data_IF_106100616932
#
_entry.id   IF_106100616932
#
_cell.length_a   1.000
_cell.length_b   1.000
_cell.length_c   1.000
_cell.angle_alpha   90.00
_cell.angle_beta   90.00
_cell.angle_gamma   90.00
#
_symmetry.space_group_name_H-M   'P 1'
#
loop_
_entity.id
_entity.type
_entity.pdbx_description
1 polymer ?
#
# COMPACT_ATOMS: atom_id res chain seq x y z
N UNK A 1 10.15 -14.33 -7.84
CA UNK A 1 9.20 -14.18 -9.45
C UNK A 1 9.28 -12.46 -9.76
N UNK A 2 9.14 -12.59 -11.18
CA UNK A 2 9.02 -11.12 -11.81
C UNK A 2 7.25 -11.19 -11.76
N UNK A 3 6.67 -10.21 -11.39
CA UNK A 3 5.21 -10.06 -11.42
C UNK A 3 5.66 -8.87 -12.57
N UNK A 4 4.56 -8.90 -13.58
CA UNK A 4 4.50 -7.80 -14.62
C UNK A 4 3.30 -6.77 -14.59
N UNK A 5 2.63 -6.99 -13.99
CA UNK A 5 1.26 -5.97 -13.59
C UNK A 5 1.05 -6.20 -12.22
N UNK A 6 1.02 -4.92 -11.42
CA UNK A 6 0.72 -5.17 -10.12
C UNK A 6 -0.91 -4.13 -9.68
N UNK A 7 -1.84 -4.86 -9.67
CA UNK A 7 -2.63 -4.05 -8.83
C UNK A 7 -3.11 -3.68 -7.45
N UNK A 8 -3.23 -2.64 -7.47
CA UNK A 8 -3.15 -1.80 -5.61
C UNK A 8 -4.53 -1.49 -5.88
N UNK A 9 -5.38 -2.20 -4.35
CA UNK A 9 -6.82 -1.55 -4.56
C UNK A 9 -6.44 -1.07 -3.23
N UNK A 10 -7.67 -0.36 -2.79
CA UNK A 10 -7.76 0.16 -1.09
C UNK A 10 -7.82 -0.64 -0.40
N UNK A 11 -8.24 -2.18 -0.49
CA UNK A 11 -8.92 -2.92 0.34
C UNK A 11 -8.73 -4.47 0.08
N UNK A 12 -8.52 -4.93 1.02
CA UNK A 12 -7.96 -6.62 0.63
C UNK A 12 -9.16 -7.43 0.10
N UNK A 13 -9.90 -7.08 0.65
CA UNK A 13 -11.79 -7.80 -0.08
C UNK A 13 -11.80 -7.27 -1.54
N UNK A 14 -11.44 -6.38 -2.09
CA UNK A 14 -11.76 -5.73 -3.81
C UNK A 14 -10.12 -6.39 -3.94
N UNK A 15 -8.96 -6.15 -3.71
CA UNK A 15 -7.94 -7.17 -4.16
C UNK A 15 -8.02 -8.44 -4.57
N UNK A 16 -8.57 -9.14 -3.52
CA UNK A 16 -9.26 -10.65 -3.95
C UNK A 16 -10.31 -11.10 -4.72
N UNK A 17 -11.00 -10.34 -5.04
CA UNK A 17 -12.06 -10.02 -5.77
C UNK A 17 -11.37 -9.70 -7.26
N UNK A 18 -10.49 -8.82 -7.51
CA UNK A 18 -9.43 -8.70 -8.75
C UNK A 18 -9.14 -9.78 -8.98
N UNK A 19 -8.41 -10.39 -7.75
CA UNK A 19 -8.17 -12.14 -8.03
C UNK A 19 -9.02 -13.19 -8.79
N UNK A 20 -9.83 -13.08 -8.35
CA UNK A 20 -11.24 -14.19 -8.16
C UNK A 20 -11.65 -13.50 -9.48
N UNK A 21 -11.78 -13.11 -10.43
CA UNK A 21 -12.75 -12.48 -11.59
C UNK A 21 -11.69 -12.81 -12.37
N UNK A 22 -10.35 -11.95 -12.63
CA UNK A 22 -9.43 -11.95 -13.40
C UNK A 22 -8.92 -13.40 -13.94
N UNK A 23 -8.76 -14.32 -12.56
CA UNK A 23 -7.85 -15.16 -13.18
C UNK A 23 -8.98 -16.43 -13.44
N UNK A 24 -9.79 -16.22 -12.86
CA UNK A 24 -11.54 -17.05 -12.96
C UNK A 24 -11.08 -18.25 -12.16
N UNK A 25 -10.86 -18.22 -10.54
CA UNK A 25 -10.39 -18.42 -9.48
C UNK A 25 -9.10 -19.50 -9.38
N UNK A 26 -8.02 -18.96 -10.39
CA UNK A 26 -7.02 -19.79 -10.51
C UNK A 26 -5.90 -18.80 -10.06
N UNK A 27 -5.94 -18.48 -8.65
CA UNK A 27 -4.94 -17.60 -8.44
C UNK A 27 -4.15 -18.25 -7.20
N UNK A 28 -3.12 -17.65 -6.63
CA UNK A 28 -2.15 -18.31 -5.66
C UNK A 28 -2.38 -16.90 -4.72
N UNK A 29 -2.38 -17.86 -3.62
CA UNK A 29 -2.39 -16.38 -2.47
C UNK A 29 -0.60 -16.57 -1.76
N UNK A 30 -0.16 -15.42 -2.07
CA UNK A 30 1.28 -15.36 -0.98
C UNK A 30 1.22 -14.53 -0.04
N UNK A 31 2.26 -14.25 0.54
CA UNK A 31 2.76 -13.17 1.79
C UNK A 31 3.67 -12.04 1.61
N UNK A 32 3.60 -10.71 1.94
CA UNK A 32 4.83 -10.04 1.64
C UNK A 32 4.79 -9.11 2.91
N UNK A 33 5.92 -8.91 3.88
CA UNK A 33 5.81 -8.47 5.12
C UNK A 33 4.50 -8.54 5.75
N UNK A 34 3.62 -10.07 5.76
CA UNK A 34 2.48 -10.04 6.61
C UNK A 34 1.43 -9.29 5.98
N UNK A 35 1.65 -9.25 4.51
CA UNK A 35 0.63 -8.38 3.75
C UNK A 35 -0.09 -9.54 3.08
N UNK A 36 -0.72 -9.67 2.58
CA UNK A 36 -1.72 -10.93 1.87
C UNK A 36 -2.12 -10.20 0.41
N UNK A 37 -1.44 -10.87 -0.40
CA UNK A 37 -1.21 -11.01 -2.06
C UNK A 37 -1.90 -11.87 -2.77
N UNK A 38 -2.29 -11.90 -4.03
CA UNK A 38 -2.66 -12.76 -5.38
C UNK A 38 -2.04 -12.76 -6.27
N UNK A 39 -1.58 -13.51 -6.77
CA UNK A 39 -0.73 -14.01 -7.87
C UNK A 39 -1.46 -14.43 -9.26
N UNK A 40 -1.67 -14.35 -10.60
CA UNK A 40 -2.72 -15.29 -11.13
C UNK A 40 -1.71 -15.14 -12.69
N UNK A 41 -2.12 -15.98 -13.69
CA UNK A 41 -1.45 -15.45 -14.71
C UNK A 41 -2.75 -14.58 -15.98
N UNK A 42 -2.09 -13.72 -16.49
CA UNK A 42 -3.47 -13.04 -17.68
C UNK A 42 -2.99 -12.71 -18.86
N UNK A 43 -3.37 -12.72 -20.03
CA UNK A 43 -2.87 -12.66 -21.11
C UNK A 43 -1.31 -12.71 -21.31
N UNK A 44 -1.02 -13.96 -20.79
CA UNK A 44 0.11 -14.36 -20.86
C UNK A 44 1.18 -13.69 -20.39
N UNK A 45 1.06 -12.90 -19.22
CA UNK A 45 1.87 -12.37 -18.14
C UNK A 45 1.67 -13.18 -16.76
N UNK A 46 2.24 -12.47 -15.73
CA UNK A 46 2.02 -12.95 -14.02
C UNK A 46 1.69 -11.28 -13.69
N UNK A 47 0.14 -11.28 -13.43
CA UNK A 47 -0.18 -10.83 -12.33
C UNK A 47 -0.49 -10.78 -11.22
N UNK A 48 0.06 -9.62 -10.34
CA UNK A 48 -0.96 -9.83 -8.89
C UNK A 48 -2.04 -8.50 -8.33
N UNK A 49 -2.27 -9.03 -7.27
CA UNK A 49 -3.08 -7.74 -6.12
C UNK A 49 -2.96 -8.07 -5.22
N UNK A 50 -2.89 -6.78 -4.55
CA UNK A 50 -2.68 -6.43 -3.47
C UNK A 50 -3.48 -5.34 -3.08
N UNK A 51 -4.13 -5.75 -1.25
CA UNK A 51 -5.17 -4.25 -1.01
C UNK A 51 -4.19 -3.59 -0.03
N UNK A 52 -4.45 -2.52 0.30
CA UNK A 52 -3.85 -1.83 1.43
C UNK A 52 -5.08 -1.84 2.60
N UNK A 53 -4.56 -0.91 3.59
CA UNK A 53 -5.91 -0.80 4.46
C UNK A 53 -6.20 0.88 4.92
N UNK A 54 -6.67 0.95 3.59
CA UNK A 54 -6.70 2.66 3.54
C UNK A 54 -5.73 3.29 2.68
N UNK A 55 -5.78 4.54 3.91
CA UNK A 55 -4.67 5.57 3.82
C UNK A 55 -3.51 4.65 4.46
N UNK A 56 -2.51 4.56 3.31
CA UNK A 56 -1.23 4.20 4.06
C UNK A 56 -0.13 5.05 4.81
N UNK A 57 -0.08 6.19 3.93
CA UNK A 57 0.25 7.66 4.21
C UNK A 57 -0.49 8.37 4.97
N UNK A 58 0.08 9.71 6.09
CA UNK A 58 -0.91 10.56 6.80
C UNK A 58 -0.06 11.67 6.66
N UNK A 59 -0.70 12.89 7.14
CA UNK A 59 0.38 13.81 7.40
C UNK A 59 0.27 14.58 9.11
N UNK A 60 1.61 14.65 8.97
CA UNK A 60 1.82 14.68 10.79
C UNK A 60 2.96 16.25 10.76
N UNK A 61 2.34 16.95 12.21
CA UNK A 61 3.74 17.98 12.40
C UNK A 61 5.45 17.43 13.01
N UNK A 62 6.44 18.24 12.69
CA UNK A 62 7.68 18.04 11.96
C UNK A 62 7.48 17.47 13.89
N UNK A 63 8.32 16.08 14.53
CA UNK A 63 8.35 15.86 15.82
C UNK A 63 8.49 16.75 17.39
N UNK A 64 9.09 17.68 16.55
CA UNK A 64 9.38 19.30 17.47
C UNK A 64 7.98 19.78 18.30
N UNK A 65 6.85 19.76 17.30
CA UNK A 65 5.83 20.44 17.27
C UNK A 65 4.91 19.28 18.15
N UNK A 66 5.21 17.91 18.08
CA UNK A 66 4.18 16.95 18.22
C UNK A 66 3.91 17.04 20.46
N UNK A 67 4.29 17.64 20.90
CA UNK A 67 4.43 18.18 22.72
C UNK A 67 3.58 18.83 22.67
N UNK A 68 2.24 18.79 22.83
CA UNK A 68 1.08 20.19 23.50
C UNK A 68 1.64 21.29 24.34
N UNK A 69 2.38 20.33 25.28
CA UNK A 69 2.85 21.10 26.39
C UNK A 69 4.18 22.09 26.35
N UNK A 70 5.46 21.66 25.29
CA UNK A 70 5.76 22.38 24.82
C UNK A 70 6.38 23.61 23.66
N UNK A 71 4.58 23.94 23.43
CA UNK A 71 4.52 24.82 22.05
C UNK A 71 3.11 25.63 22.46
N UNK A 72 3.06 27.07 21.59
CA UNK A 72 1.92 27.70 21.59
C UNK A 72 0.86 26.86 20.05
N UNK A 73 -0.08 26.60 20.70
CA UNK A 73 -0.44 26.72 18.95
C UNK A 73 -0.79 27.29 18.31
N UNK A 74 -0.91 28.68 18.53
CA UNK A 74 -0.73 29.91 17.71
C UNK A 74 0.78 29.50 16.14
N UNK A 75 1.62 28.66 16.83
CA UNK A 75 2.76 28.55 16.48
C UNK A 75 2.26 27.46 14.96
N UNK A 76 1.65 26.87 14.61
CA UNK A 76 1.19 25.66 14.00
C UNK A 76 0.55 26.13 12.82
N UNK A 77 0.02 27.24 13.15
CA UNK A 77 -0.29 27.69 11.62
C UNK A 77 0.38 28.02 10.89
N UNK A 78 1.68 28.37 10.91
CA UNK A 78 2.73 28.85 10.15
C UNK A 78 3.97 27.63 9.98
N UNK A 79 3.85 26.84 10.47
CA UNK A 79 4.61 25.24 10.12
C UNK A 79 3.49 24.44 9.55
N UNK A 80 4.19 24.00 8.20
CA UNK A 80 4.01 22.66 7.28
C UNK A 80 4.05 21.52 7.95
N UNK A 81 2.67 20.82 7.28
CA UNK A 81 2.96 19.46 8.12
C UNK A 81 4.25 18.38 6.87
N UNK A 82 4.28 17.56 7.46
CA UNK A 82 4.96 16.12 7.07
C UNK A 82 4.34 15.72 6.45
N UNK A 83 4.56 14.77 5.33
CA UNK A 83 3.98 13.55 4.93
C UNK A 83 5.02 12.30 6.18
N UNK A 84 4.19 11.58 6.93
CA UNK A 84 4.70 10.06 7.52
C UNK A 84 3.59 8.89 7.00
N UNK A 85 4.52 7.55 7.59
CA UNK A 85 3.79 6.48 7.29
C UNK A 85 2.89 6.58 8.37
N UNK A 86 1.61 6.09 8.01
CA UNK A 86 0.19 6.13 8.96
C UNK A 86 0.35 4.87 9.74
N UNK A 87 -0.08 5.15 11.20
CA UNK A 87 0.33 4.48 12.46
C UNK A 87 -0.47 2.73 11.70
N UNK A 88 0.90 1.80 11.89
CA UNK A 88 0.33 0.15 11.34
C UNK A 88 0.45 0.21 9.76
N UNK A 89 0.65 1.13 9.46
CA UNK A 89 1.07 0.72 7.68
C UNK A 89 2.46 0.52 7.48
N UNK A 90 3.28 0.47 7.69
CA UNK A 90 4.63 0.02 7.77
C UNK A 90 4.93 -1.07 6.84
N UNK A 91 4.14 -1.95 7.34
CA UNK A 91 4.08 -3.14 6.48
C UNK A 91 3.58 -3.22 4.76
N UNK A 92 2.70 -2.48 4.95
CA UNK A 92 1.64 -2.39 3.49
C UNK A 92 2.99 -1.68 2.43
N UNK A 93 3.56 -0.25 3.53
CA UNK A 93 4.64 0.25 2.30
C UNK A 93 5.79 -0.92 2.14
N UNK A 94 6.27 -1.60 2.97
CA UNK A 94 7.39 -2.58 2.68
C UNK A 94 6.96 -3.54 1.84
N UNK A 95 5.80 -4.11 1.95
CA UNK A 95 5.39 -5.29 0.87
C UNK A 95 5.01 -4.60 -0.69
N UNK A 96 4.64 -3.38 -0.39
CA UNK A 96 4.76 -2.38 -1.91
C UNK A 96 6.32 -2.59 -2.43
N UNK A 97 6.96 -2.37 -1.62
CA UNK A 97 8.47 -1.86 -1.96
C UNK A 97 9.24 -3.19 -2.20
N UNK A 98 8.67 -4.45 -2.03
CA UNK A 98 9.36 -5.66 -2.24
C UNK A 98 8.60 -6.29 -3.48
N UNK A 99 7.63 -6.42 -3.88
CA UNK A 99 6.26 -6.46 -5.00
C UNK A 99 6.63 -5.80 -5.85
N UNK A 100 6.61 -4.60 -5.68
CA UNK A 100 7.08 -3.69 -6.98
C UNK A 100 8.22 -2.97 -7.46
N UNK A 101 9.32 -3.56 -7.28
CA UNK A 101 10.59 -4.05 -7.74
C UNK A 101 10.78 -4.06 -8.92
N UNK A 102 10.21 -4.96 -9.50
CA UNK A 102 10.33 -5.60 -10.88
C UNK A 102 9.54 -5.12 -11.91
N UNK A 103 7.76 -4.69 -11.23
CA UNK A 103 6.60 -4.42 -12.16
C UNK A 103 6.90 -3.70 -13.33
N UNK A 104 6.55 -4.00 -14.50
CA UNK A 104 6.14 -2.96 -15.52
C UNK A 104 5.55 -2.05 -15.48
N UNK A 105 4.17 -1.96 -14.81
CA UNK A 105 2.97 -1.49 -14.87
C UNK A 105 2.43 -1.68 -13.67
N UNK A 106 1.90 -0.47 -12.77
CA UNK A 106 1.02 -0.40 -11.22
C UNK A 106 -0.23 0.17 -11.42
N UNK A 107 -1.36 -0.72 -11.64
CA UNK A 107 -2.82 0.13 -11.88
C UNK A 107 -3.16 -0.18 -10.27
N UNK A 108 -3.84 1.63 -9.92
CA UNK A 108 -4.34 1.88 -8.96
C UNK A 108 -6.15 1.89 -9.18
N UNK A 109 -6.23 1.02 -8.10
CA UNK A 109 -7.87 0.89 -8.34
C UNK A 109 -8.78 0.82 -6.95
#
# INVERSE_FOLDING_TARGET
>A
MNIDVLIIAEKPSVARMFAEILSKNRYRTMYSYNVEYYVFKLNNEVWASIGLKGHILNYDYPSKYNKWAEIDPRDLFFIDPIQVIEKGSYRYVEALRDIGRSIRYALLA
#
